data_IF_382219492713
#
_entry.id   IF_382219492713
#
_cell.length_a   1.000
_cell.length_b   1.000
_cell.length_c   1.000
_cell.angle_alpha   90.00
_cell.angle_beta   90.00
_cell.angle_gamma   90.00
#
_symmetry.space_group_name_H-M   'P 1'
#
loop_
_entity.id
_entity.type
_entity.pdbx_description
1 polymer ?
#
# COMPACT_ATOMS: atom_id res chain seq x y z
N UNK A 1 21.32 -10.38 0.49
CA UNK A 1 19.88 -9.66 0.41
C UNK A 1 18.78 -10.39 1.97
N UNK A 2 18.37 -9.28 2.67
CA UNK A 2 17.55 -9.50 3.74
C UNK A 2 16.10 -9.93 2.47
N UNK A 3 15.76 -10.92 3.27
CA UNK A 3 14.67 -11.48 3.05
C UNK A 3 13.00 -10.86 3.55
N UNK A 4 13.13 -9.87 4.57
CA UNK A 4 12.16 -9.10 4.10
C UNK A 4 12.32 -7.59 3.46
N UNK A 5 13.73 -7.26 2.29
CA UNK A 5 13.48 -6.28 1.64
C UNK A 5 13.32 -6.85 0.31
N UNK A 6 13.15 -8.20 -0.07
CA UNK A 6 12.65 -9.31 -1.14
C UNK A 6 11.12 -9.26 -1.30
N UNK A 7 10.69 -9.17 0.29
CA UNK A 7 9.28 -9.24 -0.10
C UNK A 7 8.71 -7.53 0.12
N UNK A 8 9.47 -7.21 0.54
CA UNK A 8 8.63 -5.46 0.52
C UNK A 8 9.21 -4.97 -0.95
N UNK A 9 9.82 -5.39 -1.76
CA UNK A 9 10.05 -4.97 -3.15
C UNK A 9 9.02 -5.24 -4.01
N UNK A 10 8.49 -6.87 -3.82
CA UNK A 10 7.02 -7.93 -4.27
C UNK A 10 6.39 -7.10 -4.21
N UNK A 11 6.16 -6.68 -2.67
CA UNK A 11 4.84 -5.60 -2.24
C UNK A 11 4.43 -4.73 -3.36
N UNK A 12 5.15 -3.82 -2.92
CA UNK A 12 5.40 -2.60 -4.18
C UNK A 12 5.11 -2.64 -5.08
N UNK A 13 5.74 -3.86 -6.38
CA UNK A 13 5.56 -4.08 -7.28
C UNK A 13 4.11 -4.34 -7.19
N UNK A 14 3.55 -5.02 -6.67
CA UNK A 14 2.27 -5.52 -6.79
C UNK A 14 1.65 -4.31 -6.82
N UNK A 15 1.79 -3.51 -5.67
CA UNK A 15 1.11 -1.96 -5.77
C UNK A 15 1.31 -1.41 -7.31
N UNK A 16 2.14 -1.43 -7.80
CA UNK A 16 2.52 -0.45 -8.85
C UNK A 16 1.73 -0.96 -10.14
N UNK A 17 1.59 -2.26 -10.36
CA UNK A 17 0.86 -2.60 -11.13
C UNK A 17 -0.70 -3.08 -11.31
N UNK A 18 -0.97 -2.66 -9.67
CA UNK A 18 -2.46 -3.09 -9.36
C UNK A 18 -3.32 -4.07 -9.18
N UNK A 19 -1.77 -5.30 -8.59
CA UNK A 19 -2.37 -6.50 -8.81
C UNK A 19 -2.95 -7.15 -7.78
N UNK A 20 -4.49 -7.29 -7.38
CA UNK A 20 -4.74 -7.76 -6.53
C UNK A 20 -4.69 -8.87 -5.98
N UNK A 21 -4.61 -9.78 -6.64
CA UNK A 21 -4.00 -10.87 -6.27
C UNK A 21 -2.49 -11.27 -5.45
N UNK A 22 -1.69 -10.53 -6.01
CA UNK A 22 -0.21 -10.73 -5.82
C UNK A 22 -0.04 -10.35 -4.54
N UNK A 23 -1.11 -8.70 -4.30
CA UNK A 23 -1.00 -7.97 -2.83
C UNK A 23 -1.46 -8.79 -1.66
N UNK A 24 -2.55 -9.57 -1.63
CA UNK A 24 -3.17 -10.31 -1.21
C UNK A 24 -2.12 -11.50 -0.50
N UNK A 25 -1.42 -12.21 -1.73
CA UNK A 25 -1.22 -12.85 -1.41
C UNK A 25 0.35 -12.98 -0.63
N UNK A 26 0.64 -11.92 -0.56
CA UNK A 26 1.91 -11.28 0.16
C UNK A 26 1.67 -10.70 1.43
N UNK A 27 0.49 -10.55 2.19
CA UNK A 27 0.02 -10.38 3.41
C UNK A 27 -0.73 -11.55 3.94
N UNK A 28 -0.61 -10.89 5.18
CA UNK A 28 -0.81 -12.08 6.31
C UNK A 28 -2.19 -12.51 6.55
N UNK A 29 -2.83 -13.32 6.83
CA UNK A 29 -4.90 -13.94 6.82
C UNK A 29 -4.85 -12.60 7.66
N UNK A 30 -4.84 -11.98 8.64
CA UNK A 30 -4.82 -11.26 10.00
C UNK A 30 -4.01 -9.59 9.45
N UNK A 31 -3.93 -9.92 8.55
CA UNK A 31 -3.60 -8.80 8.36
C UNK A 31 -4.26 -7.02 8.38
N UNK A 32 -3.28 -6.10 8.49
CA UNK A 32 -4.33 -4.63 9.05
C UNK A 32 -4.15 -3.69 8.55
N UNK A 33 -4.80 -2.37 7.67
CA UNK A 33 -4.74 -1.68 6.76
C UNK A 33 -5.13 -0.80 7.34
N UNK A 34 -4.21 0.79 7.76
CA UNK A 34 -4.52 1.63 8.54
C UNK A 34 -4.87 3.20 7.15
N UNK A 35 -5.72 3.30 6.85
CA UNK A 35 -5.83 5.00 5.60
C UNK A 35 -5.74 6.19 5.98
N UNK A 36 -5.48 6.31 5.12
CA UNK A 36 -5.16 8.02 4.87
C UNK A 36 -6.59 9.18 5.17
N UNK A 37 -7.35 8.29 5.32
CA UNK A 37 -8.57 9.25 5.03
C UNK A 37 -9.52 7.97 5.89
N UNK A 38 -10.96 8.90 6.70
CA UNK A 38 -11.33 9.87 6.64
C UNK A 38 -10.13 10.54 8.02
N UNK A 39 -9.83 11.92 7.78
CA UNK A 39 -9.27 12.70 8.77
C UNK A 39 -9.72 12.41 10.61
N UNK A 40 -8.95 12.77 11.51
CA UNK A 40 -7.26 12.75 11.52
C UNK A 40 -7.02 11.34 11.65
N UNK A 41 -7.01 9.97 11.53
CA UNK A 41 -6.69 8.85 11.64
C UNK A 41 -6.74 8.12 10.54
N UNK A 42 -7.79 8.70 9.83
CA UNK A 42 -7.84 7.04 8.71
C UNK A 42 -8.75 6.31 9.73
N UNK A 43 -9.67 5.37 8.32
CA UNK A 43 -9.72 4.35 8.65
C UNK A 43 -8.77 3.12 9.34
N UNK A 44 -9.53 2.21 9.70
CA UNK A 44 -8.78 0.56 10.19
C UNK A 44 -9.80 -0.44 9.46
N UNK A 45 -9.21 -1.59 8.74
CA UNK A 45 -9.76 -2.34 8.78
C UNK A 45 -8.69 -4.03 8.96
N UNK A 46 -9.16 -4.82 8.91
CA UNK A 46 -8.26 -5.89 9.22
C UNK A 46 -8.76 -7.72 8.40
N UNK A 47 -7.81 -8.62 8.40
CA UNK A 47 -8.03 -9.40 7.70
C UNK A 47 -8.25 -9.51 6.07
N UNK A 48 -8.09 -10.65 5.70
CA UNK A 48 -7.70 -10.70 4.10
C UNK A 48 -8.94 -10.15 2.75
N UNK A 49 -10.00 -10.64 3.85
CA UNK A 49 -11.41 -10.34 2.84
C UNK A 49 -11.78 -8.72 2.85
N UNK A 50 -11.80 -8.10 4.06
CA UNK A 50 -11.82 -6.70 4.03
C UNK A 50 -10.36 -5.92 3.37
N UNK A 51 -9.33 -6.48 3.57
CA UNK A 51 -8.39 -5.36 3.16
C UNK A 51 -8.57 -5.39 1.27
N UNK A 52 -8.85 -7.11 1.11
CA UNK A 52 -9.04 -6.94 -0.69
C UNK A 52 -9.20 -6.35 -0.90
N UNK A 53 -11.18 -5.86 -0.38
CA UNK A 53 -11.74 -4.82 -0.88
C UNK A 53 -11.60 -3.47 -1.16
N UNK A 54 -10.72 -3.17 -0.03
CA UNK A 54 -10.12 -1.48 -0.03
C UNK A 54 -9.44 -1.60 -1.52
N UNK A 55 -8.51 -2.48 -1.16
CA UNK A 55 -7.59 -2.51 -2.75
C UNK A 55 -8.32 -2.85 -4.09
N UNK A 56 -9.56 -3.64 -4.19
CA UNK A 56 -10.35 -3.46 -5.46
C UNK A 56 -10.84 -1.96 -5.66
N UNK A 57 -11.69 -1.30 -4.77
CA UNK A 57 -12.11 -0.62 -4.55
C UNK A 57 -10.95 0.86 -5.33
N UNK A 58 -9.82 0.52 -4.95
CA UNK A 58 -8.33 1.27 -4.77
C UNK A 58 -8.39 1.67 -6.80
N UNK A 59 -8.34 0.46 -7.05
CA UNK A 59 -7.77 0.47 -8.43
C UNK A 59 -8.75 0.57 -9.34
N UNK A 60 -9.92 -0.17 -9.13
CA UNK A 60 -11.32 -0.04 -9.76
C UNK A 60 -11.59 1.62 -9.95
N UNK A 61 -10.99 2.46 -8.75
CA UNK A 61 -12.37 3.79 -9.08
C UNK A 61 -11.51 4.95 -9.37
N UNK A 62 -10.53 4.71 -9.80
CA UNK A 62 -9.93 5.98 -10.17
C UNK A 62 -8.88 5.18 -11.46
N UNK A 63 -9.78 6.01 -12.70
CA UNK A 63 -8.65 6.28 -13.76
C UNK A 63 -7.54 6.50 -14.23
N UNK A 64 -7.01 5.92 -14.32
CA UNK A 64 -5.17 5.92 -14.61
C UNK A 64 -4.17 6.23 -13.25
N UNK A 65 -4.83 5.53 -12.22
CA UNK A 65 -4.58 5.60 -11.25
C UNK A 65 -2.99 4.33 -11.04
N UNK A 66 -1.93 5.02 -10.50
CA UNK A 66 -0.58 4.30 -10.35
C UNK A 66 0.39 4.74 -9.19
N UNK A 67 0.84 3.98 -8.63
CA UNK A 67 1.53 4.45 -7.44
C UNK A 67 2.81 3.26 -8.11
N UNK A 68 3.84 4.45 -7.61
CA UNK A 68 5.21 4.61 -8.05
C UNK A 68 6.14 4.99 -6.45
N UNK A 69 7.35 3.68 -6.32
CA UNK A 69 8.67 3.50 -5.63
C UNK A 69 9.03 5.03 -5.19
N UNK A 70 9.10 5.81 -4.08
CA UNK A 70 10.26 6.81 -4.13
C UNK A 70 11.71 6.07 -3.84
N UNK A 71 11.30 5.42 -2.92
CA UNK A 71 12.03 4.63 -1.62
C UNK A 71 11.82 4.07 -0.69
N UNK A 72 12.87 2.53 -0.12
CA UNK A 72 12.33 1.69 0.84
C UNK A 72 13.49 1.04 1.76
N UNK A 73 13.43 0.96 2.90
CA UNK A 73 14.44 0.27 3.40
C UNK A 73 13.81 -0.85 4.46
N UNK A 74 14.31 -1.46 4.93
CA UNK A 74 13.68 -2.79 6.24
C UNK A 74 14.44 -2.22 7.14
N UNK A 75 14.27 -2.76 8.67
CA UNK A 75 15.17 -3.07 9.91
C UNK A 75 14.15 -3.59 10.88
N UNK A 76 14.50 -5.49 10.85
CA UNK A 76 14.05 -6.58 11.54
C UNK A 76 13.27 -6.43 10.46
N UNK A 77 11.79 -6.60 11.42
CA UNK A 77 10.31 -7.00 11.10
C UNK A 77 9.66 -5.47 10.85
N UNK A 78 9.87 -4.07 10.77
CA UNK A 78 9.84 -2.96 10.57
C UNK A 78 10.00 -2.37 8.68
N UNK A 79 9.19 -2.29 8.03
CA UNK A 79 9.85 -1.29 6.68
C UNK A 79 9.08 0.14 6.71
N UNK A 80 9.83 0.61 5.90
CA UNK A 80 9.36 2.14 5.45
C UNK A 80 9.56 1.67 3.78
N UNK A 81 8.20 2.05 3.07
CA UNK A 81 7.59 2.49 1.34
C UNK A 81 7.28 3.84 1.51
N UNK A 82 8.13 4.50 0.81
CA UNK A 82 7.54 5.72 0.36
C UNK A 82 7.36 6.11 -1.31
N UNK A 83 6.09 6.58 -1.50
CA UNK A 83 5.59 6.35 -2.94
C UNK A 83 4.95 7.61 -2.82
N UNK A 84 4.86 7.89 -4.49
CA UNK A 84 3.94 8.61 -5.24
C UNK A 84 3.02 8.42 -5.78
N UNK A 85 1.37 8.28 -5.49
CA UNK A 85 0.28 8.00 -6.41
C UNK A 85 -0.15 9.39 -6.87
N UNK A 86 -0.43 9.17 -8.19
CA UNK A 86 -1.23 9.66 -9.10
C UNK A 86 -2.44 9.08 -9.77
N UNK A 87 -2.97 10.20 -10.59
CA UNK A 87 -4.33 9.77 -11.09
C UNK A 87 -4.56 11.03 -12.26
N UNK A 88 -5.56 10.95 -12.99
CA UNK A 88 -6.18 12.00 -13.89
C UNK A 88 -7.74 12.56 -13.46
N UNK A 89 -7.93 13.75 -13.17
CA UNK A 89 -8.64 14.53 -12.67
C UNK A 89 -9.99 14.10 -13.50
N UNK A 90 -11.15 14.42 -13.61
CA UNK A 90 -12.27 14.47 -14.26
C UNK A 90 -12.44 15.09 -15.11
N UNK A 91 -11.80 16.32 -15.26
CA UNK A 91 -11.07 17.57 -16.22
C UNK A 91 -9.96 17.06 -16.80
N UNK A 92 -9.47 15.88 -16.55
CA UNK A 92 -8.04 15.69 -17.29
C UNK A 92 -6.92 15.74 -16.77
N UNK A 93 -6.92 16.89 -15.73
CA UNK A 93 -5.79 17.06 -15.16
C UNK A 93 -4.95 16.61 -14.44
N UNK A 94 -3.68 16.36 -14.15
CA UNK A 94 -2.88 15.52 -13.22
C UNK A 94 -3.36 15.66 -11.69
N UNK A 95 -3.47 14.77 -10.64
CA UNK A 95 -3.35 14.50 -9.69
C UNK A 95 -2.16 13.63 -9.26
N UNK A 96 -1.70 13.91 -7.83
CA UNK A 96 -0.79 13.18 -7.23
C UNK A 96 -1.09 13.85 -5.43
N UNK A 97 -0.56 12.60 -4.73
CA UNK A 97 -0.08 12.88 -3.47
C UNK A 97 1.07 11.85 -3.29
N UNK A 98 1.78 12.53 -2.60
CA UNK A 98 3.25 11.51 -1.66
C UNK A 98 2.75 11.33 -0.53
N UNK A 99 3.42 10.14 -0.23
CA UNK A 99 2.97 9.22 0.72
C UNK A 99 4.18 8.45 1.39
N UNK A 100 3.90 7.65 2.57
CA UNK A 100 4.67 6.69 3.28
C UNK A 100 3.77 5.67 4.07
N UNK A 101 4.15 4.42 3.91
CA UNK A 101 3.85 3.06 4.42
C UNK A 101 4.72 2.74 5.67
N UNK A 102 4.42 2.73 6.68
CA UNK A 102 4.60 1.83 8.11
C UNK A 102 4.76 0.37 7.70
N UNK A 103 5.08 -0.82 7.25
CA UNK A 103 4.78 -1.86 7.53
C UNK A 103 5.41 -2.44 8.66
N UNK A 104 4.49 -3.70 9.07
CA UNK A 104 5.00 -5.19 10.29
C UNK A 104 5.56 -6.02 9.29
N UNK A 105 6.39 -6.49 8.78
CA UNK A 105 6.70 -8.12 8.31
C UNK A 105 6.49 -9.18 9.30
N UNK A 106 5.96 -10.18 9.16
CA UNK A 106 5.95 -11.37 9.59
C UNK A 106 5.79 -12.57 8.91
N UNK A 107 6.54 -13.54 9.10
CA UNK A 107 6.85 -14.61 8.48
C UNK A 107 6.81 -14.96 6.80
N UNK A 108 7.29 -13.67 6.46
CA UNK A 108 8.04 -13.03 5.38
C UNK A 108 6.58 -12.90 4.48
N UNK A 109 5.95 -12.48 5.03
CA UNK A 109 4.63 -11.30 4.75
C UNK A 109 4.33 -10.10 5.40
N UNK A 110 3.31 -9.15 4.61
CA UNK A 110 2.96 -7.48 5.34
C UNK A 110 2.25 -7.84 6.68
N UNK A 111 2.12 -7.71 7.65
CA UNK A 111 0.99 -8.11 8.51
C UNK A 111 0.44 -6.97 9.02
N UNK A 112 0.75 -5.90 8.84
CA UNK A 112 0.33 -4.42 8.74
C UNK A 112 0.62 -3.38 8.09
N UNK A 113 0.14 -2.73 7.46
CA UNK A 113 0.17 -1.63 6.38
C UNK A 113 -0.63 -0.07 6.60
N UNK A 114 0.31 1.02 7.22
CA UNK A 114 -0.05 2.07 7.85
C UNK A 114 0.42 2.67 7.08
N UNK A 115 -0.82 3.90 6.08
CA UNK A 115 -0.48 4.99 5.71
C UNK A 115 -0.56 6.33 5.62
N UNK A 116 0.52 6.79 5.50
CA UNK A 116 0.23 8.57 5.78
C UNK A 116 0.48 9.41 4.49
N UNK A 117 0.17 10.48 4.29
CA UNK A 117 0.06 11.31 3.37
C UNK A 117 0.72 12.81 3.65
N UNK A 118 1.85 13.38 2.81
CA UNK A 118 2.02 14.30 2.87
C UNK A 118 0.85 15.59 2.57
N UNK A 119 0.76 16.00 3.28
CA UNK A 119 -0.06 17.27 3.04
C UNK A 119 -0.88 18.84 4.05
#
# INVERSE_FOLDING_TARGET
>A
MDPNQAVVARFSAAFGSGDVDAIMALMTEDCVFESTGPAPDGGRVEGQATVRQVWEELFDGTAGARFDEEESFVSGDRAVLRWRYTWTNGDGSPGHVRGVDVLRLRDGKVAEKFSYVKG
#
